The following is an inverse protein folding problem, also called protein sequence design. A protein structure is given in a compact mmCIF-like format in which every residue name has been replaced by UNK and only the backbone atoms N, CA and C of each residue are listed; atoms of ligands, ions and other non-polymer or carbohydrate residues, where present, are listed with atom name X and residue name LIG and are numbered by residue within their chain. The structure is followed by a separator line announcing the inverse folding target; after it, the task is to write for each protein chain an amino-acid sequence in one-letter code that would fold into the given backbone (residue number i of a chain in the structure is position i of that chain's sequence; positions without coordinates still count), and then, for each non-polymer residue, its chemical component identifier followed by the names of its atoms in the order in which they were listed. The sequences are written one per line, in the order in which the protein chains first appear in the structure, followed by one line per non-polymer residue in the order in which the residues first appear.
data_IF_909377728486
#
_entry.id   IF_909377728486
#
_cell.length_a   1.000
_cell.length_b   1.000
_cell.length_c   1.000
_cell.angle_alpha   90.00
_cell.angle_beta   90.00
_cell.angle_gamma   90.00
#
_symmetry.space_group_name_H-M   'P 1'
#
loop_
_entity.id
_entity.type
_entity.pdbx_description
1 polymer ?
#
# COMPACT_ATOMS: atom_id res chain seq x y z
N UNK A 1 -0.61 0.11 -17.09
CA UNK A 1 -0.50 -1.04 -15.84
C UNK A 1 -1.86 -0.08 -14.92
N UNK A 2 -3.00 -1.48 -14.53
CA UNK A 2 -4.15 -1.09 -13.88
C UNK A 2 -3.32 -1.85 -12.64
N UNK A 3 -4.25 -1.32 -11.22
CA UNK A 3 -4.47 -1.28 -10.01
C UNK A 3 -5.18 -1.49 -9.28
N UNK A 4 -5.91 -2.69 -8.33
CA UNK A 4 -6.93 -2.56 -7.60
C UNK A 4 -6.80 -2.49 -6.31
N UNK A 5 -7.79 -1.84 -5.60
CA UNK A 5 -7.48 -1.91 -4.02
C UNK A 5 -8.72 -2.58 -3.76
N UNK A 6 -9.30 -3.68 -2.62
CA UNK A 6 -10.60 -3.74 -2.24
C UNK A 6 -10.50 -3.91 -0.74
N UNK A 7 -11.10 -3.28 0.10
CA UNK A 7 -11.31 -3.43 1.56
C UNK A 7 -12.67 -4.73 1.67
N UNK A 8 -12.22 -5.68 2.39
CA UNK A 8 -12.67 -6.59 2.54
C UNK A 8 -13.91 -6.66 3.57
N UNK A 9 -15.17 -6.43 3.57
CA UNK A 9 -16.07 -6.31 4.89
C UNK A 9 -17.28 -6.64 5.07
N UNK A 10 -17.99 -6.72 6.14
CA UNK A 10 -19.12 -7.29 6.26
C UNK A 10 -20.63 -7.72 4.75
N UNK A 11 -20.10 -6.66 4.11
CA UNK A 11 -21.11 -7.07 2.61
C UNK A 11 -20.42 -7.36 1.60
N UNK A 12 -18.96 -7.65 1.31
CA UNK A 12 -18.61 -8.69 0.35
C UNK A 12 -17.56 -9.63 0.74
N UNK A 13 -17.20 -9.94 2.00
CA UNK A 13 -16.23 -10.92 2.41
C UNK A 13 -17.31 -12.35 1.52
N UNK A 14 -18.73 -12.55 1.28
CA UNK A 14 -18.88 -13.86 0.61
C UNK A 14 -19.25 -13.68 -1.43
N UNK A 15 -18.85 -12.39 -1.62
CA UNK A 15 -18.76 -12.09 -2.83
C UNK A 15 -17.44 -13.20 -3.49
N UNK A 16 -18.10 -13.51 -4.66
CA UNK A 16 -16.84 -13.97 -5.70
C UNK A 16 -16.50 -13.32 -6.70
N UNK A 17 -15.36 -12.48 -6.81
CA UNK A 17 -15.05 -11.73 -8.03
C UNK A 17 -13.92 -12.51 -9.12
N UNK A 18 -14.17 -13.07 -9.15
CA UNK A 18 -12.84 -14.18 -9.79
C UNK A 18 -12.79 -13.93 -11.27
N UNK A 19 -13.90 -13.43 -11.74
CA UNK A 19 -14.70 -12.99 -13.34
C UNK A 19 -14.41 -11.89 -13.81
N UNK A 20 -15.05 -10.81 -12.79
CA UNK A 20 -14.77 -9.33 -12.84
C UNK A 20 -13.20 -8.87 -12.67
N UNK A 21 -12.48 -9.64 -12.19
CA UNK A 21 -10.65 -9.55 -11.82
C UNK A 21 -10.10 -9.94 -12.80
N UNK A 22 -10.38 -11.20 -13.91
CA UNK A 22 -10.12 -11.87 -14.76
C UNK A 22 -10.30 -10.85 -15.85
N UNK A 23 -11.35 -9.84 -16.08
CA UNK A 23 -11.99 -9.23 -17.16
C UNK A 23 -11.38 -7.81 -17.01
N UNK A 24 -10.86 -7.39 -15.55
CA UNK A 24 -10.17 -5.89 -15.23
C UNK A 24 -8.80 -6.25 -15.70
N UNK A 25 -8.14 -7.96 -15.55
CA UNK A 25 -6.47 -7.89 -15.42
C UNK A 25 -5.40 -6.75 -15.01
N UNK A 26 -6.31 -6.60 -14.02
CA UNK A 26 -4.77 -5.60 -13.07
C UNK A 26 -3.91 -6.61 -12.83
N UNK A 27 -2.83 -5.71 -13.06
CA UNK A 27 -0.80 -5.80 -12.65
C UNK A 27 -1.32 -6.58 -11.00
N UNK A 28 -2.15 -6.19 -10.29
CA UNK A 28 -1.64 -6.36 -9.12
C UNK A 28 -3.61 -5.98 -8.16
N UNK A 29 -3.61 -7.08 -7.45
CA UNK A 29 -4.95 -6.91 -6.76
C UNK A 29 -4.79 -7.02 -5.23
N UNK A 30 -4.96 -6.04 -4.38
CA UNK A 30 -4.32 -6.12 -3.26
C UNK A 30 -5.91 -6.01 -2.31
N UNK A 31 -6.25 -6.83 -1.59
CA UNK A 31 -7.45 -6.97 -0.52
C UNK A 31 -6.72 -6.95 1.09
N UNK A 32 -7.55 -6.15 1.54
CA UNK A 32 -7.34 -6.13 3.19
C UNK A 32 -8.64 -6.23 3.84
N UNK A 33 -8.18 -6.33 5.35
CA UNK A 33 -9.85 -6.05 6.18
C UNK A 33 -9.04 -4.62 6.84
N UNK A 34 -9.84 -3.78 7.16
CA UNK A 34 -10.02 -2.61 8.49
C UNK A 34 -10.75 -2.43 9.06
N UNK A 35 -10.50 -2.04 10.68
CA UNK A 35 -10.70 -1.71 11.50
C UNK A 35 -11.79 -0.43 11.28
N UNK A 36 -13.08 -1.06 11.36
CA UNK A 36 -14.09 -0.37 11.13
C UNK A 36 -15.37 0.01 11.93
N UNK A 37 -15.42 -0.79 13.06
CA UNK A 37 -16.72 -0.61 13.58
C UNK A 37 -17.48 -1.99 12.96
N UNK A 38 -18.48 -1.69 12.38
CA UNK A 38 -19.87 -2.04 11.72
C UNK A 38 -19.56 -2.78 10.50
N UNK A 39 -18.06 -2.52 9.89
CA UNK A 39 -17.93 -3.26 9.01
C UNK A 39 -16.86 -4.62 8.79
N UNK A 40 -16.63 -4.77 10.55
CA UNK A 40 -16.18 -5.74 10.41
C UNK A 40 -16.14 -7.48 10.10
N UNK A 41 -15.57 -8.13 9.76
CA UNK A 41 -15.70 -9.58 9.65
C UNK A 41 -14.18 -10.41 10.53
N UNK A 42 -15.16 -11.64 10.57
CA UNK A 42 -14.14 -12.92 11.59
C UNK A 42 -13.00 -13.06 10.47
N UNK A 43 -11.90 -13.56 11.38
CA UNK A 43 -11.02 -13.85 10.76
C UNK A 43 -10.95 -15.15 9.97
N UNK A 44 -12.20 -15.95 10.15
CA UNK A 44 -12.89 -17.25 9.36
C UNK A 44 -13.28 -16.30 7.89
N UNK A 45 -14.02 -15.38 8.06
CA UNK A 45 -14.67 -14.81 6.88
C UNK A 45 -13.48 -14.35 5.73
N UNK A 46 -12.16 -13.85 7.23
CA UNK A 46 -11.15 -13.14 5.61
C UNK A 46 -10.91 -14.44 5.26
N UNK A 47 -10.28 -15.31 5.73
CA UNK A 47 -9.94 -16.15 5.52
C UNK A 47 -10.49 -17.00 4.24
N UNK A 48 -11.87 -17.30 4.28
CA UNK A 48 -12.85 -17.60 3.07
C UNK A 48 -12.67 -16.97 2.12
N UNK A 49 -12.89 -15.36 2.09
CA UNK A 49 -12.26 -14.28 0.88
C UNK A 49 -10.92 -15.05 0.15
N UNK A 50 -9.88 -14.97 1.15
CA UNK A 50 -8.68 -15.40 0.43
C UNK A 50 -8.36 -16.78 -0.06
N UNK A 51 -9.27 -17.52 0.62
CA UNK A 51 -9.09 -18.89 0.13
C UNK A 51 -9.88 -18.58 -1.22
N UNK A 52 -11.14 -18.39 -1.97
CA UNK A 52 -11.16 -17.89 -2.71
C UNK A 52 -10.72 -17.67 -3.77
N UNK A 53 -10.05 -16.42 -3.54
CA UNK A 53 -9.43 -15.80 -4.82
C UNK A 53 -7.87 -16.00 -4.70
N UNK A 54 -7.37 -16.43 -4.22
CA UNK A 54 -5.35 -17.21 -3.93
C UNK A 54 -5.17 -17.70 -5.21
N UNK A 55 -5.81 -18.14 -6.12
CA UNK A 55 -5.24 -18.84 -7.15
C UNK A 55 -5.48 -17.50 -8.69
N UNK A 56 -5.73 -16.27 -8.63
CA UNK A 56 -5.74 -15.33 -9.03
C UNK A 56 -3.55 -15.38 -9.07
N UNK A 57 -3.20 -14.65 -10.21
CA UNK A 57 -1.45 -14.59 -10.02
C UNK A 57 -1.49 -12.70 -9.83
N UNK A 58 -2.57 -12.21 -10.15
CA UNK A 58 -2.12 -11.11 -9.21
C UNK A 58 -2.82 -10.69 -7.91
N UNK A 59 -3.64 -11.90 -7.08
CA UNK A 59 -3.71 -11.83 -5.97
C UNK A 59 -2.81 -11.18 -4.73
N UNK A 60 -2.93 -10.35 -3.92
CA UNK A 60 -1.89 -10.03 -3.07
C UNK A 60 -2.93 -9.51 -1.63
N UNK A 61 -2.67 -10.69 -0.92
CA UNK A 61 -3.67 -10.55 0.28
C UNK A 61 -2.60 -9.72 1.64
N UNK A 62 -3.27 -8.48 1.88
CA UNK A 62 -2.62 -7.72 2.89
C UNK A 62 -3.03 -7.56 4.52
N UNK A 63 -2.28 -8.26 4.80
CA UNK A 63 -2.57 -8.22 6.61
C UNK A 63 -2.03 -7.11 7.73
N UNK A 64 -3.23 -6.81 8.24
CA UNK A 64 -3.29 -5.96 8.99
C UNK A 64 -2.28 -5.57 9.79
N UNK A 65 -1.70 -6.24 10.15
CA UNK A 65 -0.86 -6.48 11.55
C UNK A 65 0.81 -5.24 10.69
N UNK A 66 1.23 -6.32 9.42
CA UNK A 66 2.06 -5.31 8.32
C UNK A 66 1.83 -4.29 7.78
N UNK A 67 0.69 -3.13 8.34
CA UNK A 67 0.18 -2.04 7.52
C UNK A 67 0.70 -0.86 8.74
N UNK A 68 0.79 -1.17 10.27
CA UNK A 68 1.16 -0.37 10.78
C UNK A 68 2.65 0.10 10.76
N UNK A 69 3.21 1.34 11.03
CA UNK A 69 4.68 1.60 10.32
C UNK A 69 5.25 1.44 9.24
N UNK A 70 4.53 0.95 8.33
CA UNK A 70 5.22 0.17 6.93
C UNK A 70 4.89 1.11 5.87
N UNK A 71 4.21 2.26 5.92
CA UNK A 71 3.52 3.35 4.97
C UNK A 71 4.34 5.07 5.67
N UNK A 72 4.64 5.30 4.22
CA UNK A 72 5.56 6.90 4.59
C UNK A 72 4.13 7.38 4.20
N UNK A 73 3.49 8.02 5.32
CA UNK A 73 2.25 8.79 4.71
C UNK A 73 2.63 10.30 4.98
N UNK A 74 2.30 11.21 3.92
CA UNK A 74 2.19 12.18 3.97
C UNK A 74 1.15 13.12 4.27
N UNK A 75 0.57 14.55 4.73
CA UNK A 75 -0.94 14.78 4.97
C UNK A 75 -0.96 15.98 3.96
N UNK A 76 -1.92 16.66 3.57
CA UNK A 76 -2.28 18.02 3.15
C UNK A 76 -1.39 19.09 3.39
N UNK A 77 -0.65 19.23 4.44
CA UNK A 77 0.04 20.45 4.61
C UNK A 77 1.88 20.01 4.95
N UNK A 78 2.07 18.98 3.91
CA UNK A 78 3.53 18.14 3.71
C UNK A 78 3.96 18.02 5.38
N UNK A 79 3.50 17.38 6.15
CA UNK A 79 3.85 16.91 7.26
C UNK A 79 3.86 14.65 7.35
N UNK A 80 4.84 14.36 7.93
CA UNK A 80 4.59 12.93 7.94
C UNK A 80 3.51 12.73 8.88
N UNK A 81 2.83 11.31 8.85
CA UNK A 81 1.78 10.66 9.70
C UNK A 81 2.64 9.94 9.75
N UNK A 82 2.37 9.58 11.74
CA UNK A 82 2.81 8.08 12.36
C UNK A 82 1.46 7.72 12.85
N UNK A 83 1.18 6.67 12.42
CA UNK A 83 -0.09 5.61 13.37
C UNK A 83 0.43 5.47 14.80
N UNK A 84 1.53 4.89 14.34
CA UNK A 84 2.13 4.31 16.10
C UNK A 84 1.15 3.16 16.09
N UNK A 85 1.12 2.76 18.07
CA UNK A 85 -0.22 1.76 18.45
C UNK A 85 -0.81 3.09 19.09
N UNK A 86 -1.31 4.53 18.98
CA UNK A 86 -1.71 5.33 19.77
C UNK A 86 -2.23 6.34 18.99
N UNK A 87 -2.93 7.51 19.12
CA UNK A 87 -3.40 8.68 18.58
C UNK A 87 -2.17 9.05 17.44
N UNK A 88 -2.91 9.35 15.88
CA UNK A 88 -2.13 9.31 15.16
C UNK A 88 -1.07 11.24 15.09
N UNK A 89 0.50 10.65 15.32
CA UNK A 89 1.20 11.87 15.22
C UNK A 89 1.27 12.45 13.90
N UNK A 90 2.09 13.59 13.94
CA UNK A 90 2.40 14.69 12.60
C UNK A 90 3.68 15.44 13.20
N UNK A 91 4.18 15.07 12.15
CA UNK A 91 5.98 15.74 11.96
C UNK A 91 5.67 17.51 11.66
N UNK A 92 6.30 18.12 11.85
CA UNK A 92 6.40 19.42 11.68
C UNK A 92 6.43 19.36 10.09
N UNK A 93 6.00 20.60 9.69
CA UNK A 93 5.89 20.71 7.63
C UNK A 93 7.05 20.41 7.11
N UNK A 94 7.36 19.63 5.99
CA UNK A 94 8.67 19.04 5.02
C UNK A 94 9.19 20.92 4.44
N UNK A 95 8.04 21.95 4.70
CA UNK A 95 8.49 23.52 3.96
C UNK A 95 9.17 24.12 5.08
N UNK A 96 8.96 23.77 6.70
CA UNK A 96 9.56 24.27 7.73
C UNK A 96 10.60 23.91 7.94
N UNK A 97 11.25 22.49 8.18
CA UNK A 97 12.13 21.54 8.69
C UNK A 97 12.80 20.49 8.13
N UNK A 98 12.36 20.60 6.08
CA UNK A 98 13.37 19.70 5.51
C UNK A 98 12.32 18.34 5.82
N UNK A 99 12.93 17.30 4.84
CA UNK A 99 12.95 16.19 4.85
C UNK A 99 13.36 14.89 6.49
N UNK A 100 14.79 15.19 6.16
CA UNK A 100 15.37 14.46 7.35
C UNK A 100 14.97 14.72 8.89
N UNK A 101 14.66 15.99 9.17
CA UNK A 101 14.58 16.47 10.45
C UNK A 101 12.81 15.99 10.76
N UNK A 102 12.18 16.19 9.63
CA UNK A 102 10.59 15.55 9.68
C UNK A 102 10.41 14.12 9.84
N UNK A 103 11.33 13.46 9.45
CA UNK A 103 11.60 11.90 9.29
C UNK A 103 11.98 11.13 10.63
N UNK A 104 12.85 12.26 11.25
CA UNK A 104 12.70 11.88 12.82
C UNK A 104 11.94 11.91 13.78
N UNK A 105 10.71 12.57 13.33
CA UNK A 105 9.94 13.00 14.55
C UNK A 105 8.68 11.56 13.99
N UNK A 106 8.65 11.10 13.60
CA UNK A 106 8.07 9.52 12.98
C UNK A 106 8.53 8.46 12.96
N UNK A 107 8.12 7.54 13.25
CA UNK A 107 7.95 6.27 13.70
C UNK A 107 7.88 5.29 12.19
N UNK A 108 8.89 5.52 10.63
CA UNK A 108 8.86 4.81 9.68
C UNK A 108 9.54 3.13 10.23
N UNK A 109 8.47 2.03 9.87
CA UNK A 109 9.44 0.83 10.17
C UNK A 109 9.31 0.44 8.49
N UNK A 110 10.81 0.56 8.09
CA UNK A 110 11.51 0.19 6.74
C UNK A 110 11.50 -1.17 6.26
N UNK A 111 11.71 -1.97 7.55
CA UNK A 111 11.66 -3.67 7.49
C UNK A 111 10.62 -3.92 7.55
N UNK A 112 9.25 -3.29 7.71
CA UNK A 112 8.01 -4.13 7.54
C UNK A 112 7.39 -3.41 6.27
N UNK A 113 7.83 -2.37 5.30
CA UNK A 113 8.05 -1.86 4.20
C UNK A 113 8.46 -2.88 3.03
N UNK A 114 9.65 -3.36 3.48
CA UNK A 114 10.16 -4.43 2.72
C UNK A 114 9.51 -5.67 2.40
N UNK A 115 8.95 -6.05 3.95
CA UNK A 115 8.70 -7.70 4.25
C UNK A 115 6.67 -7.53 3.59
N UNK A 116 6.19 -6.04 3.09
CA UNK A 116 5.04 -6.14 2.54
C UNK A 116 5.34 -6.13 1.24
N UNK A 117 6.20 -6.30 0.28
CA UNK A 117 6.30 -6.08 -0.69
C UNK A 117 6.22 -4.44 -1.09
N UNK A 118 6.34 -3.63 -0.67
CA UNK A 118 6.25 -2.12 -1.36
C UNK A 118 7.18 -1.75 -1.96
N UNK A 119 8.60 -2.33 -2.38
CA UNK A 119 9.53 -2.58 -3.41
C UNK A 119 8.41 -3.19 -4.26
N UNK A 120 8.58 -3.06 -5.60
CA UNK A 120 8.05 -3.69 -6.38
C UNK A 120 8.13 -2.88 -7.78
N UNK A 121 8.09 -3.54 -9.16
CA UNK A 121 8.07 -2.72 -10.32
C UNK A 121 7.17 -1.72 -10.82
N UNK A 122 7.04 -0.95 -10.46
CA UNK A 122 6.11 0.32 -10.84
C UNK A 122 6.42 1.09 -12.06
N UNK A 123 7.49 0.92 -12.68
CA UNK A 123 7.47 1.71 -13.68
C UNK A 123 6.31 1.13 -15.33
N UNK A 124 6.04 1.83 -15.95
CA UNK A 124 5.27 1.53 -16.92
C UNK A 124 6.85 0.91 -17.86
N UNK A 125 6.93 -0.34 -18.67
CA UNK A 125 7.55 -0.73 -19.73
C UNK A 125 7.86 0.84 -20.97
N UNK A 126 8.97 1.29 -20.93
CA UNK A 126 9.25 2.19 -21.51
C UNK A 126 8.95 1.68 -23.35
N UNK A 127 8.12 1.59 -24.31
CA UNK A 127 7.97 1.54 -25.21
C UNK A 127 9.30 2.50 -25.89
N UNK A 128 10.24 1.97 -26.54
CA UNK A 128 11.18 2.37 -27.48
C UNK A 128 10.86 3.36 -28.58
N UNK A 129 10.54 4.77 -28.51
CA UNK A 129 10.17 5.56 -29.04
C UNK A 129 9.31 6.91 -28.83
N UNK A 130 9.76 6.82 -27.19
CA UNK A 130 8.83 8.50 -26.66
C UNK A 130 9.95 9.07 -25.89
N UNK A 131 10.94 9.57 -26.74
CA UNK A 131 12.04 10.47 -26.50
C UNK A 131 11.31 12.30 -25.77
N UNK A 132 10.79 12.27 -24.51
CA UNK A 132 10.12 13.10 -24.27
C UNK A 132 10.59 13.47 -22.72
N UNK A 133 11.04 12.65 -22.20
CA UNK A 133 10.54 12.65 -20.45
C UNK A 133 12.35 12.51 -19.80
N UNK A 134 12.37 14.28 -19.13
CA UNK A 134 13.51 14.20 -18.12
C UNK A 134 13.84 13.40 -17.32
N UNK A 135 13.96 12.26 -17.06
CA UNK A 135 14.82 11.51 -15.86
C UNK A 135 15.84 10.56 -15.79
N UNK A 136 17.04 11.27 -16.67
CA UNK A 136 18.17 10.27 -17.00
C UNK A 136 18.84 10.64 -15.84
N UNK A 137 18.85 10.54 -14.91
CA UNK A 137 19.90 10.06 -13.56
C UNK A 137 19.83 9.11 -12.72
N UNK A 138 21.35 8.69 -12.65
CA UNK A 138 22.06 7.73 -12.14
C UNK A 138 21.01 7.26 -11.30
N UNK A 139 21.22 5.72 -10.91
CA UNK A 139 21.16 4.94 -9.44
C UNK A 139 22.15 5.69 -8.37
N UNK A 140 21.38 6.51 -7.42
CA UNK A 140 22.04 6.42 -6.24
C UNK A 140 20.92 5.36 -4.94
N UNK A 141 21.51 4.62 -4.91
CA UNK A 141 21.15 4.16 -3.69
C UNK A 141 20.78 4.81 -2.78
N UNK A 142 19.42 5.35 -2.10
CA UNK A 142 19.18 6.32 -1.37
C UNK A 142 19.49 5.22 0.33
N UNK A 143 20.52 5.62 0.80
CA UNK A 143 20.85 5.65 2.11
C UNK A 143 20.11 6.45 2.83
N UNK A 144 19.32 5.64 3.66
CA UNK A 144 18.22 6.55 4.61
C UNK A 144 18.87 5.65 6.44
#
# INVERSE_FOLDING_TARGET
MFKLNTVVNIHNWDEDMTEQIAELAPFRWKTRVRDARKFLISEEQWKTFCDRHKHLPCYVPEDNQTMAGSYLLLDERLRFLDKGDGPMKKSDSLLDVGVKKAMQQVAWDKGAFDKRGGVYEWRKPQTVGDNGGCSGGNKKELEW
#
